data_IF_955673816984
#
_entry.id   IF_955673816984
#
_cell.length_a   1.000
_cell.length_b   1.000
_cell.length_c   1.000
_cell.angle_alpha   90.00
_cell.angle_beta   90.00
_cell.angle_gamma   90.00
#
_symmetry.space_group_name_H-M   'P 1'
#
loop_
_entity.id
_entity.type
_entity.pdbx_description
1 polymer ?
#
# COMPACT_ATOMS: atom_id res chain seq x y z
N UNK A 1 28.73 -32.10 18.61
CA UNK A 1 29.47 -31.41 17.84
C UNK A 1 30.61 -32.52 17.64
N UNK A 2 30.46 -33.22 16.67
CA UNK A 2 31.65 -34.32 15.92
C UNK A 2 31.47 -33.25 14.57
N UNK A 3 32.03 -32.77 14.43
CA UNK A 3 32.61 -31.77 12.77
C UNK A 3 32.74 -33.28 12.08
N UNK A 4 32.38 -33.66 10.93
CA UNK A 4 32.80 -34.96 10.37
C UNK A 4 34.27 -34.55 9.62
N UNK A 5 35.33 -35.09 9.97
CA UNK A 5 36.87 -34.99 9.88
C UNK A 5 37.36 -35.84 8.46
N UNK A 6 37.44 -35.18 7.83
CA UNK A 6 37.57 -35.96 6.12
C UNK A 6 39.63 -35.39 6.07
N UNK A 7 40.16 -37.14 5.74
CA UNK A 7 41.52 -36.96 5.63
C UNK A 7 41.35 -37.33 3.99
N UNK A 8 42.24 -35.97 3.29
CA UNK A 8 42.62 -36.26 2.09
C UNK A 8 43.82 -36.02 1.61
N UNK A 9 44.48 -36.63 0.63
CA UNK A 9 46.18 -36.46 -0.23
C UNK A 9 45.75 -35.31 -0.76
N UNK A 10 46.57 -34.47 -0.99
CA UNK A 10 46.95 -33.36 -1.80
C UNK A 10 48.26 -34.13 -2.78
N UNK A 11 48.10 -33.31 -3.97
CA UNK A 11 48.81 -33.93 -5.13
C UNK A 11 50.60 -33.94 -4.72
N UNK A 12 51.01 -33.84 -3.71
CA UNK A 12 52.03 -34.31 -3.46
C UNK A 12 51.93 -34.90 -1.97
N UNK A 13 51.12 -35.64 -2.26
CA UNK A 13 50.86 -37.00 -0.74
C UNK A 13 50.74 -36.63 0.47
N UNK A 14 50.63 -35.24 0.67
CA UNK A 14 50.93 -34.83 1.72
C UNK A 14 49.21 -34.63 2.46
N UNK A 15 48.58 -35.27 3.92
CA UNK A 15 47.75 -35.63 4.11
C UNK A 15 47.22 -34.22 4.73
N UNK A 16 45.62 -33.54 4.35
CA UNK A 16 45.41 -32.54 4.95
C UNK A 16 44.23 -33.13 5.42
N UNK A 17 43.86 -32.32 6.37
CA UNK A 17 42.13 -32.63 7.28
C UNK A 17 41.23 -31.02 6.80
N UNK A 18 40.25 -31.59 6.44
CA UNK A 18 39.51 -30.86 5.82
C UNK A 18 37.91 -31.13 6.91
N UNK A 19 37.02 -30.20 7.77
CA UNK A 19 36.50 -30.17 8.79
C UNK A 19 35.26 -29.45 7.88
N UNK A 20 34.37 -30.85 7.89
CA UNK A 20 33.29 -30.08 7.15
C UNK A 20 31.76 -30.12 8.49
N UNK A 21 30.89 -29.09 8.05
CA UNK A 21 30.03 -29.07 9.29
C UNK A 21 28.65 -29.92 8.43
N UNK A 22 28.33 -30.76 9.07
CA UNK A 22 27.11 -31.67 8.45
C UNK A 22 26.01 -30.64 8.79
N UNK A 23 25.78 -29.73 9.41
CA UNK A 23 24.26 -28.91 9.61
C UNK A 23 23.63 -28.66 7.89
N UNK A 24 23.90 -28.23 7.22
CA UNK A 24 23.59 -27.45 6.11
C UNK A 24 23.18 -28.66 5.26
N UNK A 25 24.35 -29.62 4.98
CA UNK A 25 23.41 -31.03 4.30
C UNK A 25 22.59 -31.84 4.67
N UNK A 26 22.74 -32.09 5.69
CA UNK A 26 21.76 -32.63 6.54
C UNK A 26 19.93 -32.36 6.33
N UNK A 27 20.18 -30.75 6.55
CA UNK A 27 19.21 -29.65 6.19
C UNK A 27 18.09 -30.29 5.16
N UNK A 28 19.67 -29.88 4.00
CA UNK A 28 18.86 -30.09 2.68
C UNK A 28 18.63 -31.19 2.22
N UNK A 29 18.86 -32.53 2.29
CA UNK A 29 19.22 -33.59 2.82
C UNK A 29 17.49 -34.37 3.09
N UNK A 30 16.95 -33.89 4.35
CA UNK A 30 15.88 -33.82 5.05
C UNK A 30 15.19 -33.33 4.60
N UNK A 31 15.12 -32.19 4.14
CA UNK A 31 13.79 -31.05 2.89
C UNK A 31 13.06 -32.06 1.67
N UNK A 32 14.63 -32.99 1.28
CA UNK A 32 14.75 -33.34 -0.41
C UNK A 32 13.70 -35.17 0.08
N UNK A 33 13.79 -35.50 0.86
CA UNK A 33 13.16 -36.73 1.78
C UNK A 33 12.06 -36.61 2.32
N UNK A 34 11.86 -35.09 2.38
CA UNK A 34 10.07 -34.39 3.09
C UNK A 34 10.00 -35.10 4.52
N UNK A 35 11.19 -35.02 5.10
CA UNK A 35 11.12 -35.20 6.45
C UNK A 35 10.77 -34.24 7.23
N UNK A 36 9.20 -33.52 7.43
CA UNK A 36 9.20 -32.09 8.01
C UNK A 36 9.26 -31.98 9.73
N UNK A 37 9.41 -33.34 10.64
CA UNK A 37 9.36 -33.29 11.83
C UNK A 37 10.89 -33.46 12.27
N UNK A 38 11.90 -33.53 11.55
CA UNK A 38 13.57 -34.06 11.68
C UNK A 38 13.96 -32.35 11.29
N UNK A 39 13.29 -31.67 9.91
CA UNK A 39 13.52 -30.28 9.63
C UNK A 39 13.09 -29.52 10.61
N UNK A 40 11.92 -29.66 11.26
CA UNK A 40 11.22 -29.10 13.06
C UNK A 40 12.47 -28.65 13.58
N UNK A 41 12.46 -30.33 13.95
CA UNK A 41 13.58 -30.35 15.14
C UNK A 41 14.82 -29.81 15.10
N UNK A 42 15.50 -29.67 13.72
CA UNK A 42 16.86 -29.17 13.82
C UNK A 42 17.21 -27.55 13.53
N UNK A 43 15.34 -27.29 13.01
CA UNK A 43 14.85 -25.35 13.16
C UNK A 43 15.23 -24.82 14.24
N UNK A 44 14.74 -25.63 15.59
CA UNK A 44 15.06 -25.63 17.18
C UNK A 44 16.13 -25.64 17.53
N UNK A 45 16.87 -26.88 17.05
CA UNK A 45 17.92 -26.74 18.01
C UNK A 45 19.24 -26.57 17.69
N UNK A 46 19.39 -26.48 16.23
CA UNK A 46 20.34 -26.24 15.45
C UNK A 46 20.57 -24.37 15.40
N UNK A 47 21.78 -24.34 15.62
CA UNK A 47 22.36 -22.76 14.97
C UNK A 47 22.51 -22.36 13.25
N UNK A 48 21.07 -23.01 12.39
CA UNK A 48 21.12 -23.06 11.32
C UNK A 48 21.18 -21.36 10.74
N UNK A 49 21.81 -20.38 11.40
CA UNK A 49 22.11 -18.99 10.75
C UNK A 49 22.54 -18.97 9.50
N UNK A 50 22.00 -18.45 8.21
CA UNK A 50 22.61 -18.14 7.58
C UNK A 50 21.56 -18.41 6.33
N UNK A 51 21.83 -17.04 5.26
CA UNK A 51 20.94 -16.77 4.56
C UNK A 51 20.97 -17.48 3.05
N UNK A 52 21.95 -18.12 2.87
CA UNK A 52 22.26 -18.97 1.89
C UNK A 52 20.60 -20.34 2.20
N UNK A 53 20.64 -20.15 3.37
CA UNK A 53 19.22 -21.63 3.66
C UNK A 53 17.98 -21.19 3.36
N UNK A 54 17.94 -19.49 4.08
CA UNK A 54 16.58 -19.29 3.13
C UNK A 54 16.23 -18.97 1.89
N UNK A 55 17.42 -18.74 1.16
CA UNK A 55 17.60 -18.41 -0.72
C UNK A 55 17.09 -19.91 -1.05
N UNK A 56 17.43 -20.72 -0.16
CA UNK A 56 17.27 -22.40 -1.14
C UNK A 56 15.81 -22.44 -0.23
N UNK A 57 15.43 -22.33 0.64
CA UNK A 57 13.84 -22.53 1.18
C UNK A 57 12.88 -22.19 0.04
N UNK A 58 13.25 -20.58 -0.34
CA UNK A 58 12.55 -20.20 -1.22
C UNK A 58 12.28 -20.36 -2.40
N UNK A 59 13.39 -20.97 -3.40
CA UNK A 59 13.84 -21.45 -4.39
C UNK A 59 12.94 -22.80 -4.65
N UNK A 60 12.58 -23.49 -3.43
CA UNK A 60 11.91 -24.66 -3.32
C UNK A 60 10.65 -24.80 -2.85
N UNK A 61 10.26 -23.53 -2.60
CA UNK A 61 8.80 -23.49 -2.68
C UNK A 61 7.99 -23.58 -1.28
N UNK A 62 9.14 -23.37 -0.47
CA UNK A 62 8.97 -23.56 1.35
C UNK A 62 8.84 -22.02 2.29
N UNK A 63 8.74 -21.38 1.87
CA UNK A 63 8.97 -19.91 2.47
C UNK A 63 7.83 -19.98 3.73
N UNK A 64 7.52 -20.71 4.23
CA UNK A 64 6.40 -20.67 5.45
C UNK A 64 7.57 -20.80 6.65
N UNK A 65 7.97 -22.29 6.21
CA UNK A 65 9.40 -22.68 7.18
C UNK A 65 10.85 -21.62 7.14
N UNK A 66 10.64 -20.83 5.86
CA UNK A 66 11.83 -19.90 6.33
C UNK A 66 11.29 -19.01 6.80
N UNK A 67 10.07 -18.65 7.35
CA UNK A 67 9.64 -17.22 7.91
C UNK A 67 10.06 -17.42 9.78
N UNK A 68 10.42 -18.65 10.14
CA UNK A 68 10.21 -19.09 11.11
C UNK A 68 11.75 -18.90 11.73
N UNK A 69 12.98 -18.98 10.77
CA UNK A 69 14.24 -18.72 10.99
C UNK A 69 14.84 -17.14 11.24
N UNK A 70 14.03 -16.10 10.38
CA UNK A 70 14.11 -15.10 9.63
C UNK A 70 14.05 -14.24 11.03
N UNK A 71 14.90 -13.44 11.37
CA UNK A 71 15.15 -12.24 12.45
C UNK A 71 15.27 -11.01 12.23
N UNK A 72 15.97 -11.13 10.72
CA UNK A 72 15.68 -9.41 10.10
C UNK A 72 14.45 -9.31 9.55
N UNK A 73 13.95 -7.86 9.71
CA UNK A 73 12.51 -7.79 9.76
C UNK A 73 12.26 -7.38 8.05
N UNK A 74 13.26 -7.15 7.35
CA UNK A 74 12.89 -6.76 5.72
C UNK A 74 12.65 -8.46 5.00
N UNK A 75 13.55 -9.10 5.69
CA UNK A 75 14.03 -10.99 4.71
C UNK A 75 12.70 -11.07 5.45
N UNK A 76 12.38 -11.28 6.52
CA UNK A 76 11.03 -11.66 7.22
C UNK A 76 9.38 -11.10 6.30
N UNK A 77 9.58 -9.45 6.38
CA UNK A 77 8.35 -8.96 5.37
C UNK A 77 8.32 -9.75 4.34
N UNK A 78 8.97 -9.66 3.41
CA UNK A 78 9.47 -10.43 2.05
C UNK A 78 8.98 -11.84 2.01
N UNK A 79 9.25 -12.65 3.07
CA UNK A 79 8.88 -13.74 3.05
C UNK A 79 7.30 -13.97 3.36
N UNK A 80 6.85 -13.08 4.50
CA UNK A 80 5.10 -12.99 5.06
C UNK A 80 4.70 -12.34 3.32
N UNK A 81 4.99 -11.87 2.64
CA UNK A 81 4.49 -11.39 1.58
C UNK A 81 4.01 -12.27 0.76
N UNK A 82 5.46 -13.09 -0.02
CA UNK A 82 5.40 -14.21 -0.69
C UNK A 82 4.50 -15.04 -0.08
N UNK A 83 4.26 -15.59 1.39
CA UNK A 83 3.45 -16.52 1.67
C UNK A 83 1.87 -16.51 1.82
N UNK A 84 1.83 -14.88 1.38
CA UNK A 84 0.13 -14.30 1.32
C UNK A 84 -0.66 -14.41 3.15
N UNK A 85 0.83 -14.17 4.00
CA UNK A 85 0.42 -13.93 5.11
C UNK A 85 0.26 -12.34 5.93
N UNK A 86 -0.80 -11.93 5.52
CA UNK A 86 -0.80 -10.82 5.29
C UNK A 86 -0.15 -9.88 7.39
N UNK A 87 -1.00 -10.91 8.13
CA UNK A 87 -0.65 -10.07 9.57
C UNK A 87 0.75 -10.66 10.00
N UNK A 88 1.28 -11.49 9.42
CA UNK A 88 2.96 -11.37 9.89
C UNK A 88 3.66 -10.18 9.11
N UNK A 89 3.37 -10.23 8.15
CA UNK A 89 3.73 -8.73 7.20
C UNK A 89 3.45 -7.58 7.79
N UNK A 90 2.26 -7.53 8.69
CA UNK A 90 1.55 -6.20 9.03
C UNK A 90 2.63 -6.12 10.12
N UNK A 91 3.00 -7.06 11.02
CA UNK A 91 3.82 -7.20 12.29
C UNK A 91 4.85 -6.17 11.78
N UNK A 92 5.58 -7.22 11.05
CA UNK A 92 7.23 -6.82 9.94
C UNK A 92 7.53 -5.45 9.70
N UNK A 93 6.48 -5.28 9.04
CA UNK A 93 6.15 -3.84 8.30
C UNK A 93 6.17 -2.50 9.64
N UNK A 94 5.20 -2.59 10.52
CA UNK A 94 5.34 -2.30 12.08
C UNK A 94 6.57 -1.95 12.54
N UNK A 95 7.40 -2.85 12.56
CA UNK A 95 8.59 -3.01 13.06
C UNK A 95 9.92 -1.82 12.15
N UNK A 96 9.54 -2.42 10.72
CA UNK A 96 10.61 -1.46 10.32
C UNK A 96 10.34 -0.36 9.58
N UNK A 97 8.72 0.70 10.01
CA UNK A 97 8.27 1.97 9.47
C UNK A 97 9.06 2.98 8.79
N UNK A 98 9.11 1.78 7.36
CA UNK A 98 9.71 2.41 6.14
C UNK A 98 8.81 2.52 5.27
N UNK A 99 8.46 3.45 4.29
CA UNK A 99 7.39 3.66 3.43
C UNK A 99 7.32 2.63 2.00
N UNK A 100 8.44 2.17 1.84
CA UNK A 100 8.71 1.15 0.57
C UNK A 100 8.06 -0.41 1.04
N UNK A 101 8.17 -0.66 2.61
CA UNK A 101 7.36 -1.82 2.95
C UNK A 101 6.32 -1.97 3.33
N UNK A 102 5.47 -0.21 3.50
CA UNK A 102 3.91 -0.30 3.54
C UNK A 102 3.47 -0.23 2.57
N UNK A 103 4.62 0.11 1.30
CA UNK A 103 3.69 0.26 0.04
C UNK A 103 3.19 -1.07 -0.92
N UNK A 104 4.39 -1.96 -0.21
CA UNK A 104 4.67 -3.35 -0.51
C UNK A 104 3.47 -4.73 -0.08
N UNK A 105 3.23 -4.02 1.53
CA UNK A 105 2.11 -4.75 2.13
C UNK A 105 1.09 -4.03 1.19
N UNK A 106 0.65 -2.88 0.82
CA UNK A 106 -0.54 -2.21 0.73
C UNK A 106 -1.20 -3.53 -0.43
N UNK A 107 0.07 -3.34 -1.65
CA UNK A 107 -0.17 -4.39 -2.99
C UNK A 107 -0.64 -5.58 -2.64
N UNK A 108 0.15 -6.34 -1.66
CA UNK A 108 -0.35 -7.84 -1.07
C UNK A 108 -2.14 -7.64 -0.53
N UNK A 109 -2.09 -7.06 0.55
CA UNK A 109 -3.19 -7.04 1.03
C UNK A 109 -4.33 -6.42 0.16
N UNK A 110 -4.07 -5.91 -1.05
CA UNK A 110 -5.24 -5.06 -1.95
C UNK A 110 -5.23 -6.83 -2.85
N UNK A 111 -4.38 -7.53 -3.25
CA UNK A 111 -4.77 -9.16 -3.61
C UNK A 111 -5.39 -9.54 -2.91
N UNK A 112 -5.39 -10.00 -1.99
CA UNK A 112 -6.00 -10.24 -0.89
C UNK A 112 -7.47 -9.99 -0.41
N UNK A 113 -7.49 -8.90 -1.11
CA UNK A 113 -9.01 -7.80 -0.59
C UNK A 113 -8.92 -7.52 0.47
N UNK A 114 -8.13 -7.46 1.19
CA UNK A 114 -8.19 -7.06 2.80
C UNK A 114 -8.27 -5.66 3.03
N UNK A 115 -8.95 -4.89 2.49
CA UNK A 115 -9.01 -3.35 2.58
C UNK A 115 -8.88 -2.64 3.89
N UNK A 116 -8.86 -3.22 4.87
CA UNK A 116 -8.80 -2.60 6.42
C UNK A 116 -6.82 -2.27 6.47
N UNK A 117 -6.59 -3.43 6.15
CA UNK A 117 -5.01 -3.26 6.07
C UNK A 117 -4.48 -2.19 5.06
N UNK A 118 -5.09 -1.98 3.75
CA UNK A 118 -4.66 -1.31 2.89
C UNK A 118 -4.74 0.05 3.50
N UNK A 119 -6.21 0.26 4.01
CA UNK A 119 -6.84 1.60 4.86
C UNK A 119 -5.65 2.17 5.41
N UNK A 120 -5.15 1.32 7.03
CA UNK A 120 -4.14 1.61 7.48
C UNK A 120 -2.49 1.54 6.74
N UNK A 121 -2.42 1.19 5.58
CA UNK A 121 -1.11 1.39 4.95
C UNK A 121 -1.35 2.92 4.14
N UNK A 122 -1.87 3.30 3.43
CA UNK A 122 -2.42 4.46 2.96
C UNK A 122 -2.25 5.57 3.42
N UNK A 123 -2.92 5.68 4.90
CA UNK A 123 -3.01 6.32 6.34
C UNK A 123 -1.52 6.53 6.40
N UNK A 124 -0.75 5.45 6.85
CA UNK A 124 0.67 5.69 7.20
C UNK A 124 1.63 6.22 5.89
N UNK A 125 1.26 5.74 4.99
CA UNK A 125 2.31 5.99 3.62
C UNK A 125 1.54 7.93 3.30
N UNK A 126 0.67 8.63 3.73
CA UNK A 126 -0.03 9.39 3.63
C UNK A 126 -0.60 9.71 1.78
N UNK A 127 -0.80 8.29 1.88
CA UNK A 127 -1.21 8.49 0.09
C UNK A 127 -2.86 8.45 -0.02
N UNK A 128 -3.30 9.90 0.14
CA UNK A 128 -4.76 9.91 0.10
C UNK A 128 -5.49 10.28 -1.31
N UNK A 129 -4.89 10.12 -1.91
CA UNK A 129 -5.45 9.99 -3.55
C UNK A 129 -6.10 8.49 -3.36
N UNK A 130 -5.12 7.45 -3.17
CA UNK A 130 -5.35 5.97 -3.43
C UNK A 130 -6.26 5.73 -2.06
N UNK A 131 -6.16 6.63 -0.94
CA UNK A 131 -7.21 6.05 -0.06
C UNK A 131 -8.93 6.45 -0.10
N UNK A 132 -8.48 8.10 -1.00
CA UNK A 132 -10.36 8.44 -1.76
C UNK A 132 -10.60 7.71 -2.64
N UNK A 133 -9.52 6.93 -3.37
CA UNK A 133 -10.48 5.30 -4.24
C UNK A 133 -11.09 4.99 -3.32
N UNK A 134 -10.27 4.26 -2.64
CA UNK A 134 -10.37 2.92 -1.59
C UNK A 134 -12.02 3.63 -1.05
N UNK A 135 -11.99 4.52 -0.53
CA UNK A 135 -13.52 4.77 0.26
C UNK A 135 -14.31 5.11 -0.92
N UNK A 136 -14.41 5.35 -2.03
CA UNK A 136 -14.92 5.55 -2.77
C UNK A 136 -15.79 4.21 -3.39
N UNK A 137 -14.89 3.29 -3.48
CA UNK A 137 -14.77 1.05 -3.60
C UNK A 137 -15.98 0.99 -3.10
N UNK A 138 -15.58 1.37 -1.52
CA UNK A 138 -16.03 1.19 -0.47
C UNK A 138 -17.22 1.46 -0.15
N UNK A 139 -17.61 2.65 -0.70
CA UNK A 139 -18.80 3.56 -0.09
C UNK A 139 -18.62 3.73 1.06
N UNK A 140 -17.91 4.11 1.68
CA UNK A 140 -17.65 5.13 2.89
C UNK A 140 -17.81 6.33 2.97
N UNK A 141 -19.22 7.19 2.36
CA UNK A 141 -19.15 8.37 2.31
C UNK A 141 -18.72 9.70 3.45
N UNK A 142 -18.76 8.97 4.72
CA UNK A 142 -18.53 9.69 6.23
C UNK A 142 -16.53 10.03 5.97
N UNK A 143 -15.69 8.38 5.72
CA UNK A 143 -14.86 8.64 5.58
C UNK A 143 -13.82 9.83 4.05
N UNK A 144 -15.02 9.44 3.35
CA UNK A 144 -14.74 10.77 2.09
C UNK A 144 -14.41 12.03 2.25
N UNK A 145 -16.04 12.46 3.61
CA UNK A 145 -15.96 13.63 4.05
C UNK A 145 -14.98 14.44 4.75
N UNK A 146 -14.54 13.31 5.81
CA UNK A 146 -13.23 13.11 6.62
C UNK A 146 -12.28 14.26 5.69
N UNK A 147 -12.05 13.25 4.67
CA UNK A 147 -10.55 13.57 3.69
C UNK A 147 -11.04 14.52 2.90
N UNK A 148 -11.95 15.45 2.55
CA UNK A 148 -12.28 16.35 1.69
C UNK A 148 -11.50 17.50 3.02
N UNK A 149 -11.91 17.43 4.54
CA UNK A 149 -11.40 18.51 5.34
C UNK A 149 -10.14 18.69 5.62
N UNK A 150 -9.24 16.89 5.24
CA UNK A 150 -7.81 16.98 5.58
C UNK A 150 -7.00 17.63 4.27
N UNK A 151 -7.64 17.43 2.53
CA UNK A 151 -7.05 18.21 2.01
C UNK A 151 -7.17 19.53 2.16
N UNK A 152 -8.10 20.56 2.40
CA UNK A 152 -8.70 22.22 2.83
C UNK A 152 -7.71 21.94 3.50
N UNK A 153 -7.30 21.52 4.72
CA UNK A 153 -6.02 21.90 5.79
C UNK A 153 -4.68 21.18 5.46
N UNK A 154 -4.67 20.68 4.15
CA UNK A 154 -3.31 20.54 3.40
C UNK A 154 -2.86 21.77 2.45
N UNK A 155 -4.46 22.73 2.25
CA UNK A 155 -4.27 23.78 1.11
C UNK A 155 -4.09 22.88 -0.29
N UNK A 156 -4.67 21.68 -0.17
CA UNK A 156 -4.74 21.11 -1.87
C UNK A 156 -5.97 21.07 -2.74
N UNK A 157 -6.21 22.16 -3.44
CA UNK A 157 -7.37 22.69 -3.64
C UNK A 157 -7.80 21.57 -5.07
N UNK A 158 -7.23 20.67 -5.17
CA UNK A 158 -7.06 19.78 -6.20
C UNK A 158 -8.12 18.67 -5.62
N UNK A 159 -7.43 18.22 -4.97
CA UNK A 159 -7.33 16.80 -3.78
C UNK A 159 -9.47 17.22 -3.34
N UNK A 160 -9.50 18.17 -2.68
CA UNK A 160 -10.33 19.34 -2.30
C UNK A 160 -11.63 18.88 -3.12
N UNK A 161 -11.47 19.63 -4.70
CA UNK A 161 -11.99 19.97 -5.41
C UNK A 161 -12.54 18.37 -6.43
N UNK A 162 -11.68 17.18 -6.25
CA UNK A 162 -12.03 15.60 -6.24
C UNK A 162 -12.70 15.05 -5.37
N UNK A 163 -12.57 15.34 -3.93
CA UNK A 163 -13.31 15.13 -2.98
C UNK A 163 -14.84 15.83 -2.99
N UNK A 164 -15.43 16.85 -3.29
CA UNK A 164 -16.20 17.14 -3.51
C UNK A 164 -16.94 17.37 -5.08
N UNK A 165 -16.55 16.64 -6.18
CA UNK A 165 -17.24 15.99 -6.80
C UNK A 165 -17.42 14.65 -6.91
N UNK A 166 -16.81 13.65 -6.09
CA UNK A 166 -17.50 12.74 -5.14
C UNK A 166 -18.08 12.65 -4.79
N UNK A 167 -18.63 13.34 -3.94
CA UNK A 167 -19.49 13.70 -3.12
C UNK A 167 -20.64 13.97 -3.64
N UNK A 168 -20.85 14.63 -4.66
CA UNK A 168 -21.61 15.82 -5.72
C UNK A 168 -21.68 17.05 -4.61
N UNK A 169 -21.17 17.70 -4.12
CA UNK A 169 -21.54 18.65 -2.97
C UNK A 169 -21.12 19.82 -3.90
N UNK A 170 -21.67 20.28 -5.26
CA UNK A 170 -21.99 21.35 -5.83
C UNK A 170 -21.79 22.72 -5.19
N UNK A 171 -22.19 23.11 -3.78
CA UNK A 171 -21.73 24.60 -2.70
C UNK A 171 -20.38 24.38 -2.43
N UNK A 172 -19.61 23.37 -2.23
CA UNK A 172 -18.35 23.15 -1.88
C UNK A 172 -17.27 23.54 -2.74
N UNK A 173 -18.04 23.27 -4.33
CA UNK A 173 -17.31 23.15 -5.45
C UNK A 173 -17.05 24.76 -6.21
N UNK A 174 -18.05 25.45 -5.74
CA UNK A 174 -18.36 27.00 -6.46
C UNK A 174 -17.55 27.52 -5.14
N UNK A 175 -17.41 27.55 -3.97
CA UNK A 175 -16.79 27.98 -2.73
C UNK A 175 -15.31 28.00 -3.13
N UNK A 176 -14.80 26.77 -3.46
CA UNK A 176 -13.70 26.35 -3.75
C UNK A 176 -12.83 27.51 -4.94
N UNK A 177 -13.85 27.05 -6.17
CA UNK A 177 -13.35 28.18 -7.31
C UNK A 177 -13.27 29.56 -6.97
N UNK A 178 -14.47 29.79 -6.09
CA UNK A 178 -14.34 31.20 -5.56
C UNK A 178 -13.00 31.65 -5.01
N UNK A 179 -12.95 31.03 -3.84
CA UNK A 179 -11.24 30.75 -2.78
C UNK A 179 -10.34 30.73 -4.08
N UNK A 180 -10.08 30.35 -5.11
CA UNK A 180 -9.05 30.23 -5.92
C UNK A 180 -8.77 31.26 -7.02
N UNK A 181 -9.58 32.46 -6.92
CA UNK A 181 -9.85 33.16 -7.81
C UNK A 181 -11.15 33.71 -9.31
N UNK A 182 -10.95 31.92 -9.06
CA UNK A 182 -11.63 31.44 -10.56
C UNK A 182 -13.16 32.08 -10.77
N UNK A 183 -13.69 33.34 -10.65
CA UNK A 183 -14.85 33.71 -10.37
C UNK A 183 -15.98 33.05 -11.72
N UNK A 184 -14.92 33.15 -13.51
CA UNK A 184 -15.82 33.07 -14.34
C UNK A 184 -16.03 31.19 -14.60
N UNK A 185 -15.44 30.34 -13.80
CA UNK A 185 -15.12 29.10 -13.75
C UNK A 185 -16.17 28.34 -12.47
N UNK A 186 -16.27 29.67 -11.68
CA UNK A 186 -17.66 29.98 -10.41
C UNK A 186 -18.90 30.02 -10.95
N UNK A 187 -18.98 30.90 -11.64
CA UNK A 187 -20.39 30.82 -12.99
C UNK A 187 -20.78 30.28 -13.37
N UNK A 188 -19.71 29.29 -14.10
CA UNK A 188 -19.97 28.64 -15.11
C UNK A 188 -20.62 27.01 -14.27
N UNK A 189 -20.24 26.67 -13.56
CA UNK A 189 -20.30 25.81 -12.64
C UNK A 189 -21.70 25.98 -11.97
N UNK A 190 -21.88 27.28 -11.53
CA UNK A 190 -23.14 27.50 -10.93
C UNK A 190 -24.49 27.48 -11.70
N UNK A 191 -24.24 28.07 -12.89
CA UNK A 191 -25.29 27.77 -14.15
C UNK A 191 -25.54 26.75 -14.70
N UNK A 192 -24.35 25.82 -14.84
CA UNK A 192 -24.73 24.43 -15.15
C UNK A 192 -24.95 23.32 -13.88
N UNK A 193 -25.12 23.85 -12.82
CA UNK A 193 -25.69 23.13 -11.58
C UNK A 193 -27.19 23.99 -11.54
N UNK A 194 -27.87 24.10 -12.24
CA UNK A 194 -28.88 25.37 -11.64
C UNK A 194 -29.24 25.52 -10.52
N UNK A 195 -28.03 26.21 -10.10
CA UNK A 195 -28.20 26.79 -8.45
C UNK A 195 -28.27 28.29 -9.13
N UNK A 196 -29.74 29.25 -9.05
CA UNK A 196 -29.54 30.74 -9.56
C UNK A 196 -29.22 31.39 -8.67
N UNK A 197 -29.08 31.37 -7.05
CA UNK A 197 -29.18 32.63 -6.40
C UNK A 197 -27.35 32.45 -6.39
N UNK A 198 -26.25 31.54 -6.16
CA UNK A 198 -25.20 31.33 -6.16
C UNK A 198 -24.44 32.14 -7.56
N UNK A 199 -24.99 31.71 -8.72
CA UNK A 199 -24.98 32.64 -10.12
C UNK A 199 -25.31 33.86 -10.12
N UNK A 200 -26.01 34.90 -9.18
CA UNK A 200 -26.50 36.08 -9.10
C UNK A 200 -25.13 36.48 -8.57
N UNK A 201 -25.13 36.05 -7.61
CA UNK A 201 -23.87 36.17 -6.52
C UNK A 201 -22.74 36.70 -7.25
N UNK A 202 -22.53 35.57 -7.83
CA UNK A 202 -21.18 35.63 -8.86
C UNK A 202 -21.18 36.67 -10.30
N UNK A 203 -21.97 36.31 -10.64
CA UNK A 203 -22.14 37.62 -11.58
C UNK A 203 -22.17 39.16 -11.72
N UNK A 204 -22.87 39.19 -10.29
CA UNK A 204 -22.63 40.49 -9.45
C UNK A 204 -21.30 40.72 -9.21
N UNK A 205 -20.27 39.38 -8.77
CA UNK A 205 -18.61 39.61 -8.45
C UNK A 205 -18.00 39.79 -9.46
N UNK A 206 -18.60 39.17 -10.99
CA UNK A 206 -17.99 39.56 -12.23
C UNK A 206 -17.56 41.05 -12.66
N UNK A 207 -19.03 41.38 -12.98
CA UNK A 207 -19.28 42.38 -13.29
C UNK A 207 -18.39 43.43 -12.19
N UNK A 208 -18.53 43.91 -11.75
CA UNK A 208 -17.82 44.26 -10.19
C UNK A 208 -16.23 44.21 -10.36
N UNK A 209 -15.60 42.95 -11.49
CA UNK A 209 -14.04 42.85 -11.36
C UNK A 209 -13.97 43.18 -12.87
N UNK A 210 -14.75 43.36 -13.68
CA UNK A 210 -15.00 44.18 -15.36
C UNK A 210 -14.49 42.76 -16.02
N UNK A 211 -14.99 41.38 -15.27
CA UNK A 211 -14.13 40.42 -16.65
C UNK A 211 -15.58 39.92 -16.96
N UNK A 212 -15.60 39.05 -18.25
CA UNK A 212 -16.36 38.49 -19.09
C UNK A 212 -16.75 37.72 -18.65
N UNK A 213 -18.47 37.78 -19.05
CA UNK A 213 -19.41 36.48 -18.55
C UNK A 213 -18.93 35.56 -19.22
N UNK A 214 -19.04 34.61 -19.03
CA UNK A 214 -18.85 33.12 -20.40
C UNK A 214 -20.56 32.71 -20.69
N UNK A 215 -20.74 32.57 -21.61
CA UNK A 215 -21.69 31.92 -21.76
C UNK A 215 -21.87 30.78 -21.84
N UNK A 216 -23.00 29.91 -21.01
CA UNK A 216 -23.34 28.78 -20.84
C UNK A 216 -23.41 27.88 -22.18
N UNK A 217 -22.93 26.80 -21.87
CA UNK A 217 -22.87 26.10 -23.42
C UNK A 217 -24.23 24.88 -22.94
N UNK A 218 -25.11 25.10 -23.79
CA UNK A 218 -26.59 24.41 -24.18
C UNK A 218 -26.80 23.00 -23.60
N UNK A 219 -25.70 22.42 -24.23
CA UNK A 219 -25.41 21.01 -24.21
C UNK A 219 -25.00 20.21 -22.94
N UNK A 220 -24.44 20.84 -22.05
CA UNK A 220 -23.92 20.63 -21.12
C UNK A 220 -24.58 19.36 -20.04
N UNK A 221 -24.26 18.30 -20.31
CA UNK A 221 -24.96 17.35 -19.38
C UNK A 221 -24.35 17.42 -18.09
N UNK A 222 -25.14 17.20 -17.25
CA UNK A 222 -24.50 17.22 -15.40
C UNK A 222 -23.88 16.06 -15.42
N UNK A 223 -22.94 15.73 -14.86
CA UNK A 223 -22.38 14.78 -13.97
C UNK A 223 -22.78 14.74 -12.85
N UNK A 224 -23.57 14.15 -12.11
CA UNK A 224 -23.43 13.85 -10.77
C UNK A 224 -23.01 12.02 -10.60
N UNK A 225 -22.16 12.41 -9.49
CA UNK A 225 -21.63 10.30 -9.41
C UNK A 225 -22.66 9.88 -8.98
N UNK A 226 -23.73 8.87 -9.13
CA UNK A 226 -24.35 7.73 -8.29
C UNK A 226 -24.30 7.54 -7.00
N UNK A 227 -25.11 8.07 -5.95
CA UNK A 227 -24.57 7.98 -4.66
C UNK A 227 -24.80 6.82 -4.62
N UNK A 228 -23.96 6.01 -3.95
CA UNK A 228 -24.50 4.32 -3.94
C UNK A 228 -25.85 4.11 -3.04
N UNK A 229 -26.62 3.45 -3.86
CA UNK A 229 -28.37 3.06 -2.93
C UNK A 229 -28.09 2.48 -2.11
N UNK A 230 -28.94 2.83 -0.45
CA UNK A 230 -28.79 1.81 0.30
C UNK A 230 -29.82 0.60 -0.06
#
# INVERSE_FOLDING_TARGET
DSGARVVCLDRECRPKVLYIDPTEYRFKLALVTRQYDQVLHMVRTAKLVGQSIIAYLQEKGYPEVALHFVKDARTRLSLALQCGNIEVALEAAKSLDEPAAWDQLAKAALATGNHQIVEMCYQRTKNFDKLSFLYLITGNLDKLRKMMKIAEIRKDASSQFQGALLLGDVRERIRLLKNAGQLSLAYLTAVNHKQPEEAEQLKAALEAAGLPIPEANPEAVFLRPPLPVL
#
